data_IF_053487135193
#
_entry.id   IF_053487135193
#
_cell.length_a   1.000
_cell.length_b   1.000
_cell.length_c   1.000
_cell.angle_alpha   90.00
_cell.angle_beta   90.00
_cell.angle_gamma   90.00
#
_symmetry.space_group_name_H-M   'P 1'
#
loop_
_entity.id
_entity.type
_entity.pdbx_description
1 polymer ?
#
# COMPACT_ATOMS: atom_id res chain seq x y z
N UNK A 1 23.53 -1.70 -9.12
CA UNK A 1 23.00 -3.14 -9.08
C UNK A 1 21.21 -2.76 -10.03
N UNK A 2 21.83 -4.23 -10.87
CA UNK A 2 21.12 -3.77 -12.74
C UNK A 2 19.79 -4.85 -11.76
N UNK A 3 18.95 -4.63 -12.32
CA UNK A 3 17.52 -5.66 -12.42
C UNK A 3 17.38 -6.40 -13.72
N UNK A 4 17.10 -7.57 -13.72
CA UNK A 4 16.71 -8.51 -14.80
C UNK A 4 16.02 -8.31 -15.16
N UNK A 5 15.58 -8.45 -16.65
CA UNK A 5 14.13 -8.15 -17.51
C UNK A 5 13.13 -8.94 -16.60
N UNK A 6 13.19 -9.71 -16.04
CA UNK A 6 12.14 -10.49 -15.34
C UNK A 6 11.44 -9.86 -14.22
N UNK A 7 12.65 -9.29 -13.80
CA UNK A 7 12.31 -8.52 -12.51
C UNK A 7 11.66 -7.14 -12.78
N UNK A 8 11.82 -6.44 -13.68
CA UNK A 8 11.57 -5.37 -14.49
C UNK A 8 9.80 -5.89 -14.87
N UNK A 9 9.51 -6.79 -15.81
CA UNK A 9 8.49 -7.73 -15.84
C UNK A 9 7.14 -7.69 -14.76
N UNK A 10 8.15 -8.36 -13.38
CA UNK A 10 7.12 -7.91 -12.24
C UNK A 10 6.56 -6.85 -11.74
N UNK A 11 8.10 -5.77 -11.85
CA UNK A 11 7.25 -4.68 -11.08
C UNK A 11 6.37 -3.92 -12.24
N UNK A 12 6.61 -4.26 -13.29
CA UNK A 12 5.47 -3.28 -14.21
C UNK A 12 4.45 -4.24 -14.18
N UNK A 13 4.02 -5.41 -13.74
CA UNK A 13 2.62 -5.97 -13.31
C UNK A 13 2.30 -5.42 -12.52
N UNK A 14 3.06 -4.27 -11.62
CA UNK A 14 2.34 -3.96 -10.13
C UNK A 14 1.27 -2.87 -10.59
N UNK A 15 0.76 -2.55 -9.85
CA UNK A 15 0.16 -1.10 -9.31
C UNK A 15 0.88 -0.32 -8.03
N UNK A 16 0.55 1.12 -8.45
CA UNK A 16 0.95 1.40 -7.11
C UNK A 16 0.23 2.85 -7.27
N UNK A 17 -1.16 2.92 -6.18
CA UNK A 17 -1.82 3.38 -5.58
C UNK A 17 -2.02 4.36 -4.56
N UNK A 18 -2.27 5.11 -4.50
CA UNK A 18 -2.65 6.48 -3.02
C UNK A 18 -3.62 5.27 -2.36
N UNK A 19 -3.87 5.75 -0.84
CA UNK A 19 -5.13 4.86 0.04
C UNK A 19 -6.32 5.74 -0.33
N UNK A 20 -5.77 7.05 -0.14
CA UNK A 20 -6.74 7.63 0.01
C UNK A 20 -7.49 8.07 -1.51
N UNK A 21 -6.51 7.76 -2.70
CA UNK A 21 -7.57 8.22 -4.06
C UNK A 21 -8.44 6.94 -4.55
N UNK A 22 -8.44 6.42 -3.55
CA UNK A 22 -10.19 5.68 -4.48
C UNK A 22 -10.79 4.88 -2.84
N UNK A 23 -12.17 5.09 -2.84
CA UNK A 23 -12.66 4.74 -1.50
C UNK A 23 -12.84 3.34 -1.37
N UNK A 24 -12.82 2.42 -2.44
CA UNK A 24 -12.84 0.79 -2.88
C UNK A 24 -11.52 0.46 -1.78
N UNK A 25 -10.42 0.88 -1.85
CA UNK A 25 -9.06 0.63 -1.68
C UNK A 25 -9.41 0.20 0.40
N UNK A 26 -10.43 1.26 1.46
CA UNK A 26 -11.17 0.82 2.56
C UNK A 26 -11.76 -0.51 2.70
N UNK A 27 -11.94 -1.04 1.24
CA UNK A 27 -12.52 -2.58 1.98
C UNK A 27 -11.89 -3.24 1.70
N UNK A 28 -10.71 -3.10 0.57
CA UNK A 28 -9.28 -4.07 0.43
C UNK A 28 -8.59 -4.53 1.33
N UNK A 29 -8.17 -2.75 2.20
CA UNK A 29 -7.03 -3.13 3.33
C UNK A 29 -8.09 -4.63 4.53
N UNK A 30 -8.96 -4.70 4.50
CA UNK A 30 -9.76 -5.12 5.58
C UNK A 30 -9.43 -6.43 5.16
N UNK A 31 -9.15 -7.24 3.84
CA UNK A 31 -8.29 -8.27 3.54
C UNK A 31 -6.83 -8.75 3.86
N UNK A 32 -6.42 -7.52 3.56
CA UNK A 32 -4.98 -6.98 3.76
C UNK A 32 -4.38 -8.17 5.27
N UNK A 33 -3.62 -8.96 5.48
CA UNK A 33 -2.60 -9.77 6.59
C UNK A 33 -1.38 -9.68 6.30
N UNK A 34 -0.61 -9.75 7.92
CA UNK A 34 0.72 -10.13 7.58
C UNK A 34 1.13 -10.87 8.72
N UNK A 35 0.80 -12.17 9.05
CA UNK A 35 1.33 -13.23 9.90
C UNK A 35 1.94 -13.24 10.85
N UNK A 36 3.34 -12.56 10.37
CA UNK A 36 4.96 -12.28 10.93
C UNK A 36 4.15 -10.62 11.52
N UNK A 37 3.99 -10.22 11.25
CA UNK A 37 3.51 -8.92 11.43
C UNK A 37 1.96 -8.07 11.74
N UNK A 38 1.34 -8.11 12.79
CA UNK A 38 0.28 -7.50 12.59
C UNK A 38 0.20 -6.35 13.21
N UNK A 39 1.22 -5.68 13.44
CA UNK A 39 1.44 -4.45 13.58
C UNK A 39 0.78 -3.67 12.37
N UNK A 40 1.90 -4.00 11.20
CA UNK A 40 1.72 -3.58 10.18
C UNK A 40 -0.22 -3.75 9.59
N UNK A 41 -0.60 -4.83 9.75
CA UNK A 41 -1.90 -4.92 9.30
C UNK A 41 -2.67 -3.82 10.39
N UNK A 42 -2.55 -3.40 11.40
CA UNK A 42 -3.13 -2.45 12.29
C UNK A 42 -3.22 -1.15 11.53
N UNK A 43 -1.72 -0.86 11.40
CA UNK A 43 -1.40 0.60 11.13
C UNK A 43 -2.36 0.82 9.68
N UNK A 44 -2.49 -0.37 8.69
CA UNK A 44 -2.92 -0.23 7.65
C UNK A 44 -4.54 -0.03 7.81
N UNK A 45 -5.34 -0.36 8.54
CA UNK A 45 -6.73 -0.82 8.80
C UNK A 45 -7.23 0.16 9.27
N UNK A 46 -6.37 0.77 10.67
CA UNK A 46 -6.78 1.67 11.92
C UNK A 46 -6.71 3.02 11.44
N UNK A 47 -5.32 3.34 10.83
CA UNK A 47 -4.70 4.51 10.95
C UNK A 47 -4.35 5.81 9.89
N UNK A 48 -3.77 4.13 9.02
CA UNK A 48 -3.69 5.17 8.04
C UNK A 48 -4.35 5.88 6.81
N UNK A 49 -5.61 5.23 6.77
CA UNK A 49 -6.78 6.50 6.14
C UNK A 49 -6.91 7.12 6.52
N UNK A 50 -6.87 8.12 7.77
CA UNK A 50 -6.85 8.92 8.39
C UNK A 50 -5.76 9.85 8.54
N UNK A 51 -4.66 9.70 8.34
CA UNK A 51 -3.45 10.27 8.65
C UNK A 51 -3.24 10.46 6.91
N UNK A 52 -3.40 9.45 5.72
CA UNK A 52 -3.57 10.16 4.31
C UNK A 52 -4.05 11.16 3.54
N UNK A 53 -5.53 10.86 4.69
CA UNK A 53 -6.57 11.74 4.12
C UNK A 53 -6.19 13.68 5.08
N UNK A 54 -5.68 13.58 6.27
CA UNK A 54 -5.16 14.58 6.21
C UNK A 54 -4.23 14.93 5.73
N UNK A 55 -3.37 14.21 4.89
CA UNK A 55 -1.96 14.48 4.11
C UNK A 55 -0.87 14.95 5.21
N UNK A 56 -0.85 14.78 6.52
CA UNK A 56 0.44 14.14 7.21
C UNK A 56 1.36 13.60 6.82
N UNK A 57 0.98 12.03 5.89
CA UNK A 57 1.12 10.60 5.88
C UNK A 57 1.07 10.31 4.77
N UNK A 58 1.19 10.43 3.57
CA UNK A 58 0.92 10.01 2.13
C UNK A 58 0.98 8.28 2.25
N UNK A 59 0.02 7.50 2.04
CA UNK A 59 0.32 5.86 1.80
C UNK A 59 -0.07 5.65 0.63
N UNK A 60 0.93 4.70 0.38
CA UNK A 60 0.82 4.01 -1.05
C UNK A 60 0.80 2.31 -0.93
N UNK A 61 -0.53 2.17 -1.80
CA UNK A 61 -0.37 0.23 -1.76
C UNK A 61 0.19 0.07 -3.33
N UNK A 62 0.83 -1.02 -3.13
CA UNK A 62 1.18 -1.71 -3.95
C UNK A 62 0.43 -2.99 -4.43
N UNK A 63 -0.10 -3.46 -5.06
CA UNK A 63 -1.14 -4.62 -5.81
C UNK A 63 -0.49 -5.18 -6.68
N UNK A 64 -0.98 -6.60 -7.09
CA UNK A 64 -1.03 -7.27 -8.24
C UNK A 64 -2.03 -7.17 -9.14
N UNK A 65 -1.96 -7.69 -9.93
CA UNK A 65 -3.00 -7.45 -11.04
C UNK A 65 -4.57 -8.29 -10.70
N UNK A 66 -4.55 -8.87 -9.58
CA UNK A 66 -6.09 -9.20 -8.92
C UNK A 66 -6.34 -8.39 -7.99
N UNK A 67 -5.56 -7.18 -7.94
CA UNK A 67 -6.00 -6.54 -6.58
C UNK A 67 -5.78 -6.44 -5.19
N UNK A 68 -4.97 -7.39 -5.37
CA UNK A 68 -4.58 -7.56 -3.86
C UNK A 68 -3.50 -7.14 -3.20
N UNK A 69 -3.36 -6.54 -2.35
CA UNK A 69 -2.35 -5.88 -1.61
C UNK A 69 -1.01 -6.86 -1.17
N UNK A 70 -0.32 -6.36 -2.20
CA UNK A 70 1.11 -7.24 -1.63
C UNK A 70 2.20 -6.53 -0.49
N UNK A 71 2.23 -5.14 -0.33
CA UNK A 71 3.02 -4.62 0.36
C UNK A 71 2.65 -2.88 0.16
N UNK A 72 2.73 -1.94 1.63
CA UNK A 72 2.37 -0.74 1.11
C UNK A 72 3.46 -0.18 2.10
N UNK A 73 3.42 1.38 1.65
CA UNK A 73 4.74 2.16 2.24
C UNK A 73 4.10 3.29 2.75
N UNK A 74 4.72 4.15 3.22
CA UNK A 74 4.48 5.64 3.98
C UNK A 74 5.07 6.55 3.46
N UNK A 75 5.28 8.20 3.05
CA UNK A 75 5.70 9.27 3.01
C UNK A 75 5.03 10.01 4.03
N UNK A 76 6.29 10.37 4.91
CA UNK A 76 5.85 11.85 5.15
C UNK A 76 5.98 12.43 4.98
N UNK A 77 4.57 13.61 4.80
CA UNK A 77 4.71 14.87 3.64
C UNK A 77 5.09 16.34 4.35
N UNK A 78 5.95 15.98 5.65
CA UNK A 78 6.18 17.33 6.03
C UNK A 78 4.89 17.99 6.79
N UNK A 79 4.99 19.04 8.05
CA UNK A 79 4.64 19.26 8.89
C UNK A 79 3.78 20.46 8.67
#
# INVERSE_FOLDING_TARGET
MRITDRQKQLLDSLTCERLSSNEAHLRMVNRFFNERNGSLEHTLKDEAYAEDKKGNIAFYLIKDADNRILFYFSVKCGM
#
